data_IF_978782860434
#
_entry.id   IF_978782860434
#
_cell.length_a   1.000
_cell.length_b   1.000
_cell.length_c   1.000
_cell.angle_alpha   90.00
_cell.angle_beta   90.00
_cell.angle_gamma   90.00
#
_symmetry.space_group_name_H-M   'P 1'
#
loop_
_entity.id
_entity.type
_entity.pdbx_description
1 polymer ?
#
# COMPACT_ATOMS: atom_id res chain seq x y z
N UNK A 1 -7.81 -21.79 6.34
CA UNK A 1 -7.45 -20.51 6.77
C UNK A 1 -6.67 -19.29 6.43
N UNK A 2 -7.13 -17.74 6.39
CA UNK A 2 -5.91 -17.33 6.02
C UNK A 2 -4.87 -16.38 7.13
N UNK A 3 -5.43 -16.68 8.14
CA UNK A 3 -4.86 -16.31 9.23
C UNK A 3 -4.79 -17.26 10.36
N UNK A 4 -3.31 -17.43 11.59
CA UNK A 4 -2.80 -18.61 12.14
C UNK A 4 -3.23 -17.86 13.49
N UNK A 5 -3.79 -18.16 14.54
CA UNK A 5 -3.93 -17.29 15.84
C UNK A 5 -2.62 -18.75 16.83
N UNK A 6 -2.27 -18.03 17.90
CA UNK A 6 -1.48 -18.60 18.59
C UNK A 6 -1.59 -19.52 20.02
N UNK A 7 -1.54 -20.28 20.31
CA UNK A 7 -2.17 -20.76 21.85
C UNK A 7 -1.23 -19.65 22.80
N UNK A 8 -2.26 -19.47 23.53
CA UNK A 8 -1.69 -17.92 25.04
C UNK A 8 -0.61 -19.28 26.19
N UNK A 9 0.25 -19.22 25.24
CA UNK A 9 1.83 -20.45 25.67
C UNK A 9 2.73 -18.63 26.95
N UNK A 10 2.71 -18.05 26.19
CA UNK A 10 3.63 -16.30 26.57
C UNK A 10 3.21 -15.25 26.40
N UNK A 11 3.00 -14.38 27.07
CA UNK A 11 2.29 -13.45 26.93
C UNK A 11 2.14 -12.31 25.74
N UNK A 12 3.67 -12.71 24.71
CA UNK A 12 3.91 -12.49 23.45
C UNK A 12 3.22 -12.93 22.24
N UNK A 13 2.69 -14.14 23.25
CA UNK A 13 1.81 -14.96 22.09
C UNK A 13 0.00 -15.16 22.30
N UNK A 14 -0.40 -14.92 23.30
CA UNK A 14 -1.88 -14.66 23.65
C UNK A 14 -2.34 -13.98 22.91
N UNK A 15 -1.96 -12.56 21.85
CA UNK A 15 -2.58 -12.09 21.08
C UNK A 15 -1.86 -12.05 19.88
N UNK A 16 -1.06 -12.95 19.71
CA UNK A 16 -0.54 -13.04 18.21
C UNK A 16 -1.70 -13.79 17.05
N UNK A 17 -1.57 -13.01 16.31
CA UNK A 17 -2.46 -13.34 14.84
C UNK A 17 -1.38 -13.43 13.43
N UNK A 18 -0.78 -14.57 12.44
CA UNK A 18 0.21 -14.39 11.52
C UNK A 18 -0.61 -14.50 10.40
N UNK A 19 -0.54 -14.11 9.41
CA UNK A 19 -0.62 -14.18 7.52
C UNK A 19 -0.16 -16.01 7.42
N UNK A 20 -1.48 -16.63 7.05
CA UNK A 20 -0.64 -17.89 6.72
C UNK A 20 0.28 -17.90 5.36
N UNK A 21 1.27 -18.40 4.79
CA UNK A 21 2.32 -18.34 4.05
C UNK A 21 2.25 -19.66 3.16
N UNK A 22 1.73 -20.67 3.84
CA UNK A 22 1.72 -22.17 3.44
C UNK A 22 0.08 -22.48 1.78
N UNK A 23 0.74 -22.30 1.04
CA UNK A 23 -0.60 -22.17 0.06
C UNK A 23 -0.77 -20.89 -0.87
N UNK A 24 0.11 -19.83 -0.36
CA UNK A 24 0.10 -18.67 -1.02
C UNK A 24 1.31 -18.07 -1.21
N UNK A 25 1.84 -18.54 -0.86
CA UNK A 25 3.56 -18.25 -1.35
C UNK A 25 4.11 -19.43 -2.08
N UNK A 26 4.72 -19.20 -3.45
CA UNK A 26 5.44 -20.71 -4.29
C UNK A 26 6.77 -20.37 -3.68
N UNK A 27 7.41 -19.19 -3.55
CA UNK A 27 8.89 -19.02 -3.64
C UNK A 27 9.05 -18.48 -2.29
N UNK A 28 10.28 -18.83 -1.72
CA UNK A 28 10.83 -18.30 -0.27
C UNK A 28 11.82 -17.43 -0.72
N UNK A 29 12.65 -17.27 -2.12
CA UNK A 29 14.12 -16.71 -2.04
C UNK A 29 13.03 -15.24 -3.37
N UNK A 30 13.82 -14.25 -3.79
CA UNK A 30 13.53 -13.43 -4.58
C UNK A 30 14.99 -13.48 -5.73
N UNK A 31 13.95 -13.46 -7.14
CA UNK A 31 14.52 -13.04 -8.13
C UNK A 31 15.82 -11.84 -7.77
N UNK A 32 17.57 -12.54 -7.91
CA UNK A 32 18.76 -11.42 -7.71
C UNK A 32 18.57 -10.44 -8.16
N UNK A 33 18.52 -10.70 -9.44
CA UNK A 33 18.37 -9.16 -10.74
C UNK A 33 17.46 -8.16 -10.30
N UNK A 34 16.00 -8.89 -9.67
CA UNK A 34 15.28 -7.19 -9.43
C UNK A 34 15.36 -6.91 -8.05
N UNK A 35 15.99 -7.36 -7.26
CA UNK A 35 16.29 -6.70 -6.00
C UNK A 35 17.45 -6.07 -5.56
N UNK A 36 17.56 -4.84 -4.57
CA UNK A 36 18.82 -3.88 -4.38
C UNK A 36 18.26 -3.86 -3.02
N UNK A 37 19.70 -3.20 -2.18
CA UNK A 37 19.87 -3.17 -1.32
C UNK A 37 18.84 -2.09 -0.45
N UNK A 38 18.30 -2.34 0.76
CA UNK A 38 17.91 -0.75 1.26
C UNK A 38 18.35 -0.56 2.13
N UNK A 39 18.87 0.97 2.23
CA UNK A 39 19.21 1.67 3.01
C UNK A 39 18.53 2.00 4.05
N UNK A 40 18.48 2.08 5.48
CA UNK A 40 17.79 2.65 6.42
C UNK A 40 18.28 4.47 6.71
N UNK A 41 17.31 4.65 6.53
CA UNK A 41 17.53 6.33 6.81
C UNK A 41 17.60 6.64 8.32
N UNK A 42 16.70 5.95 9.25
CA UNK A 42 16.51 6.50 10.45
C UNK A 42 16.03 7.56 10.53
N UNK A 43 14.51 7.99 9.15
CA UNK A 43 13.77 9.02 9.44
C UNK A 43 14.55 10.29 9.21
N UNK A 44 15.94 10.38 8.80
CA UNK A 44 16.58 11.54 8.47
C UNK A 44 16.06 11.90 6.91
N UNK A 45 16.47 13.21 6.71
CA UNK A 45 16.02 13.84 5.10
C UNK A 45 17.59 13.65 4.82
N UNK A 46 18.00 14.04 2.95
CA UNK A 46 19.06 14.42 2.70
C UNK A 46 20.33 15.20 3.23
N UNK A 47 19.68 15.91 3.80
CA UNK A 47 20.63 16.83 5.14
C UNK A 47 20.98 16.15 6.36
N UNK A 48 20.45 15.21 6.76
CA UNK A 48 20.44 14.97 7.87
C UNK A 48 19.72 15.02 8.62
N UNK A 49 18.82 15.99 8.73
CA UNK A 49 17.96 16.16 9.90
C UNK A 49 16.99 15.48 9.80
N UNK A 50 16.20 14.98 10.90
CA UNK A 50 15.42 14.40 11.29
C UNK A 50 13.80 14.94 11.08
N UNK A 51 13.49 14.28 9.71
CA UNK A 51 12.12 14.76 9.52
C UNK A 51 10.85 13.84 10.01
N UNK A 52 11.32 12.78 10.70
CA UNK A 52 10.55 11.39 10.98
C UNK A 52 10.42 10.99 12.11
N UNK A 53 9.87 10.96 13.29
CA UNK A 53 10.62 10.88 14.66
C UNK A 53 10.37 8.92 14.52
N UNK A 54 10.81 8.43 15.40
CA UNK A 54 10.39 6.73 15.70
C UNK A 54 10.87 5.95 14.63
N UNK A 55 11.31 6.43 13.77
CA UNK A 55 12.08 5.19 12.80
C UNK A 55 13.49 4.90 13.35
N UNK A 56 13.99 3.67 12.64
CA UNK A 56 15.02 3.18 12.97
C UNK A 56 15.05 1.72 13.76
N UNK A 57 16.31 0.96 13.33
CA UNK A 57 16.78 -0.26 14.13
C UNK A 57 15.80 -1.54 13.57
N UNK A 58 15.29 -1.31 12.73
CA UNK A 58 14.57 -2.76 11.96
C UNK A 58 15.38 -3.83 11.24
N UNK A 59 14.76 -4.80 11.03
CA UNK A 59 15.69 -5.54 10.34
C UNK A 59 15.96 -4.61 9.10
N UNK A 60 17.16 -5.50 8.45
CA UNK A 60 17.58 -5.40 7.04
C UNK A 60 17.05 -5.60 5.83
N UNK A 61 16.56 -5.22 4.68
CA UNK A 61 15.50 -5.38 3.92
C UNK A 61 16.41 -4.84 2.70
N UNK A 62 16.05 -6.23 1.49
CA UNK A 62 15.53 -5.75 0.54
C UNK A 62 14.86 -5.29 -0.60
N UNK A 63 15.01 -4.46 -1.53
CA UNK A 63 13.74 -3.82 -2.13
C UNK A 63 13.12 -4.58 -3.53
N UNK A 64 12.19 -4.85 -3.93
CA UNK A 64 12.03 -5.63 -4.49
C UNK A 64 11.63 -4.82 -6.00
N UNK A 65 12.17 -5.00 -7.06
CA UNK A 65 12.10 -3.90 -8.02
C UNK A 65 10.31 -4.33 -9.23
N UNK A 66 9.33 -3.06 -8.60
CA UNK A 66 8.09 -3.56 -8.85
C UNK A 66 7.58 -2.91 -10.10
N UNK A 67 7.27 -3.71 -11.72
CA UNK A 67 6.87 -3.24 -12.59
C UNK A 67 5.36 -2.15 -12.59
N UNK A 68 5.65 -0.50 -12.13
CA UNK A 68 4.03 -0.26 -11.97
C UNK A 68 3.52 0.13 -13.08
N UNK A 69 4.45 0.21 -14.01
CA UNK A 69 4.18 1.05 -15.19
C UNK A 69 3.30 0.04 -16.16
N UNK A 70 3.72 -1.05 -16.19
CA UNK A 70 2.85 -2.05 -16.90
C UNK A 70 3.09 -1.12 -18.61
N UNK A 71 4.52 -1.11 -18.85
CA UNK A 71 4.98 -0.66 -20.76
C UNK A 71 5.15 -1.73 -21.48
N UNK A 72 5.06 -2.91 -21.30
CA UNK A 72 5.14 -3.58 -22.46
C UNK A 72 3.45 -4.50 -22.62
N UNK A 73 3.22 -3.67 -23.69
CA UNK A 73 2.23 -3.71 -24.55
C UNK A 73 1.73 -4.96 -25.52
N UNK A 74 0.77 -6.01 -25.37
CA UNK A 74 0.73 -7.09 -26.18
C UNK A 74 1.93 -8.11 -25.67
N UNK A 75 2.67 -8.10 -25.53
CA UNK A 75 3.64 -9.30 -24.90
C UNK A 75 2.99 -10.15 -23.81
N UNK A 76 2.81 -11.56 -24.14
CA UNK A 76 2.28 -12.29 -22.67
C UNK A 76 3.26 -12.56 -21.85
N UNK A 77 3.07 -13.15 -20.66
CA UNK A 77 3.84 -13.41 -19.75
C UNK A 77 3.68 -14.21 -18.34
N UNK A 78 3.97 -15.48 -18.19
CA UNK A 78 3.42 -15.97 -17.25
C UNK A 78 4.05 -16.08 -15.92
N UNK A 79 3.04 -16.34 -14.95
CA UNK A 79 3.08 -16.03 -13.80
C UNK A 79 4.09 -17.36 -13.28
N UNK A 80 5.45 -17.06 -12.60
CA UNK A 80 6.40 -18.52 -12.15
C UNK A 80 6.14 -18.47 -10.93
N UNK A 81 5.92 -17.18 -9.87
CA UNK A 81 6.17 -17.68 -8.44
C UNK A 81 5.11 -16.65 -7.99
N UNK A 82 5.16 -16.83 -6.96
CA UNK A 82 3.98 -15.30 -5.88
C UNK A 82 4.91 -15.45 -4.84
N UNK A 83 5.37 -14.40 -4.07
CA UNK A 83 6.41 -14.31 -3.33
C UNK A 83 6.02 -13.45 -1.87
N UNK A 84 6.33 -13.24 -0.91
CA UNK A 84 6.59 -12.15 -0.10
C UNK A 84 7.33 -11.25 -0.13
N UNK A 85 6.97 -9.88 -0.35
CA UNK A 85 7.70 -9.01 0.20
C UNK A 85 7.93 -8.35 1.55
N UNK A 86 8.49 -8.04 2.07
CA UNK A 86 9.17 -7.22 3.36
C UNK A 86 8.69 -5.55 3.44
N UNK A 87 8.71 -5.21 2.23
CA UNK A 87 8.21 -3.53 2.05
C UNK A 87 6.90 -3.15 1.57
N UNK A 88 6.15 -4.54 1.50
CA UNK A 88 4.67 -4.16 1.06
C UNK A 88 3.75 -4.96 2.03
N UNK A 89 2.45 -4.41 1.97
CA UNK A 89 1.54 -5.56 2.53
C UNK A 89 1.03 -6.41 1.53
N UNK A 90 1.14 -6.41 0.28
CA UNK A 90 0.41 -7.05 -0.88
C UNK A 90 1.75 -8.11 -0.75
N UNK A 91 0.69 -8.99 -1.81
CA UNK A 91 2.22 -10.19 -2.19
C UNK A 91 2.42 -9.77 -3.40
N UNK A 92 3.75 -10.37 -4.00
CA UNK A 92 4.42 -9.78 -5.53
C UNK A 92 3.72 -11.39 -6.38
N UNK A 93 3.84 -10.93 -7.46
CA UNK A 93 4.03 -12.01 -8.71
C UNK A 93 5.22 -12.01 -9.63
N UNK A 94 6.34 -12.72 -9.53
CA UNK A 94 7.61 -12.59 -10.77
C UNK A 94 6.84 -13.36 -11.84
N UNK A 95 7.17 -12.34 -12.83
CA UNK A 95 6.43 -12.34 -14.16
C UNK A 95 7.83 -13.04 -15.29
N UNK A 96 7.64 -14.07 -16.01
CA UNK A 96 8.56 -14.24 -17.07
C UNK A 96 7.56 -13.79 -18.55
N UNK A 97 8.69 -13.30 -19.11
CA UNK A 97 7.53 -12.73 -20.41
C UNK A 97 7.69 -13.38 -21.51
N UNK A 98 7.72 -13.82 -22.72
CA UNK A 98 8.07 -14.81 -23.26
C UNK A 98 9.45 -14.17 -24.34
N UNK A 99 9.55 -12.74 -24.04
CA UNK A 99 10.89 -11.79 -24.61
C UNK A 99 12.09 -12.32 -23.63
N UNK A 100 12.15 -13.21 -22.26
CA UNK A 100 13.22 -13.45 -21.63
C UNK A 100 13.22 -12.72 -20.42
N UNK A 101 12.76 -11.57 -20.22
CA UNK A 101 12.45 -10.52 -19.71
C UNK A 101 11.59 -10.60 -18.16
N UNK A 102 12.31 -10.69 -16.83
CA UNK A 102 11.79 -11.25 -16.23
C UNK A 102 11.07 -9.68 -15.23
N UNK A 103 10.16 -9.58 -14.49
CA UNK A 103 9.37 -8.08 -14.26
C UNK A 103 8.53 -9.01 -12.75
N UNK A 104 8.47 -8.11 -11.55
CA UNK A 104 7.67 -8.29 -10.20
C UNK A 104 6.42 -7.14 -10.29
N UNK A 105 5.67 -7.81 -10.33
CA UNK A 105 3.81 -7.42 -10.13
C UNK A 105 3.65 -7.36 -8.59
N UNK A 106 2.73 -6.63 -8.36
CA UNK A 106 0.97 -6.87 -7.06
C UNK A 106 0.31 -7.79 -7.49
N UNK A 107 1.04 -9.25 -6.79
CA UNK A 107 -0.23 -10.36 -6.90
C UNK A 107 -1.86 -9.87 -6.67
N UNK A 108 -2.26 -10.00 -7.71
CA UNK A 108 -3.95 -9.72 -7.58
C UNK A 108 -4.34 -10.58 -6.83
N UNK A 109 -5.40 -10.72 -6.39
CA UNK A 109 -6.04 -12.05 -5.57
C UNK A 109 -6.79 -12.73 -6.72
N UNK A 110 -6.84 -14.09 -6.43
CA UNK A 110 -7.35 -15.19 -7.79
C UNK A 110 -5.89 -15.70 -8.91
N UNK A 111 -4.92 -15.13 -8.81
CA UNK A 111 -3.86 -15.36 -9.53
C UNK A 111 -3.11 -16.54 -9.22
N UNK A 112 -2.57 -17.06 -9.88
CA UNK A 112 -2.07 -18.48 -10.25
C UNK A 112 -0.59 -18.81 -10.97
N UNK A 113 0.20 -19.40 -10.21
CA UNK A 113 1.36 -20.04 -11.01
C UNK A 113 0.87 -20.98 -12.06
N UNK A 114 1.46 -20.05 -13.38
CA UNK A 114 1.06 -20.30 -14.26
C UNK A 114 0.18 -20.43 -15.34
N UNK A 115 -0.45 -19.32 -14.72
CA UNK A 115 -1.67 -18.09 -15.91
C UNK A 115 -0.56 -17.13 -16.13
N UNK A 116 -1.16 -16.59 -17.27
CA UNK A 116 -0.82 -15.81 -18.38
C UNK A 116 -1.29 -14.64 -18.09
N UNK A 117 -0.58 -13.30 -18.21
CA UNK A 117 -0.91 -12.11 -17.88
C UNK A 117 -0.36 -11.46 -19.25
N UNK A 118 -1.12 -10.39 -19.43
CA UNK A 118 -0.84 -9.47 -20.81
C UNK A 118 -1.44 -7.96 -20.27
N UNK A 119 -0.29 -7.03 -20.83
CA UNK A 119 -0.44 -5.49 -20.75
C UNK A 119 -1.29 -4.96 -22.20
N UNK A 120 -2.12 -3.71 -22.02
CA UNK A 120 -2.05 -2.88 -23.85
C UNK A 120 -3.80 -3.00 -23.25
N UNK A 121 -4.12 -2.25 -24.53
CA UNK A 121 -5.53 -1.68 -24.83
C UNK A 121 -6.30 -2.86 -25.75
N UNK A 122 -5.06 -4.35 -26.18
CA UNK A 122 -6.14 -5.39 -26.42
C UNK A 122 -6.00 -6.47 -25.74
N UNK A 123 -5.58 -6.08 -24.56
CA UNK A 123 -5.80 -7.42 -23.64
C UNK A 123 -7.20 -7.44 -22.92
N UNK A 124 -7.58 -9.21 -23.08
CA UNK A 124 -8.51 -9.19 -22.15
C UNK A 124 -9.51 -8.51 -20.82
N UNK A 125 -9.93 -8.51 -20.14
CA UNK A 125 -10.50 -8.03 -19.05
C UNK A 125 -10.67 -9.15 -17.93
N UNK A 126 -9.23 -9.78 -18.08
CA UNK A 126 -8.68 -10.63 -16.83
C UNK A 126 -8.37 -10.02 -15.38
N UNK A 127 -7.95 -11.06 -15.00
CA UNK A 127 -7.50 -10.70 -13.28
C UNK A 127 -5.99 -10.83 -13.95
N UNK A 128 -5.41 -9.73 -13.23
CA UNK A 128 -3.73 -9.37 -13.50
C UNK A 128 -3.93 -8.65 -14.71
N UNK A 129 -4.19 -8.67 -15.78
CA UNK A 129 -3.70 -7.78 -17.21
C UNK A 129 -4.16 -6.23 -16.78
N UNK A 130 -3.69 -5.69 -17.53
CA UNK A 130 -3.39 -3.79 -17.16
C UNK A 130 -3.90 -3.38 -18.13
N UNK A 131 -4.95 -2.58 -18.52
CA UNK A 131 -5.51 -2.01 -19.88
C UNK A 131 -5.99 -0.68 -19.34
N UNK A 132 -5.76 0.64 -20.34
CA UNK A 132 -6.47 1.48 -20.22
C UNK A 132 -8.21 1.74 -19.86
N UNK A 133 -8.25 2.49 -18.97
CA UNK A 133 -9.72 2.88 -18.32
C UNK A 133 -10.76 3.01 -19.30
N UNK A 134 -10.20 2.89 -20.53
CA UNK A 134 -10.99 3.25 -21.59
C UNK A 134 -11.78 1.99 -22.24
N UNK A 135 -11.23 1.03 -21.99
CA UNK A 135 -11.13 -0.20 -22.46
C UNK A 135 -11.90 -1.87 -21.47
N UNK A 136 -11.57 -0.99 -19.96
CA UNK A 136 -12.02 -1.75 -18.67
C UNK A 136 -13.58 -1.30 -18.93
N UNK A 137 -14.31 -2.43 -18.76
CA UNK A 137 -16.24 -2.57 -18.69
C UNK A 137 -16.16 -1.98 -17.28
N UNK A 138 -17.37 -1.16 -17.60
CA UNK A 138 -18.00 -0.57 -16.53
C UNK A 138 -18.66 -1.49 -15.52
N UNK A 139 -18.40 -1.28 -13.94
CA UNK A 139 -18.33 -2.05 -13.18
C UNK A 139 -17.63 -2.90 -12.40
N UNK A 140 -16.21 -3.00 -13.30
CA UNK A 140 -15.26 -3.86 -12.75
C UNK A 140 -14.65 -3.34 -11.63
N UNK A 141 -14.15 -4.13 -10.46
CA UNK A 141 -13.23 -4.05 -9.93
C UNK A 141 -11.88 -3.83 -10.23
N UNK A 142 -11.16 -3.19 -9.88
CA UNK A 142 -9.66 -2.40 -10.71
C UNK A 142 -9.00 -2.38 -9.40
N UNK A 143 -7.83 -2.79 -9.18
CA UNK A 143 -6.48 -1.65 -8.76
C UNK A 143 -5.11 -1.05 -9.71
N UNK A 144 -3.62 -1.25 -8.75
CA UNK A 144 -3.18 -0.13 -9.73
C UNK A 144 -3.26 0.28 -10.31
N UNK A 145 -3.73 1.72 -9.94
CA UNK A 145 -4.60 2.54 -10.98
C UNK A 145 -3.70 3.88 -10.82
N UNK A 146 -3.05 4.03 -12.04
CA UNK A 146 -2.49 5.40 -12.49
C UNK A 146 -3.11 6.85 -12.15
N UNK A 147 -2.52 7.74 -11.74
CA UNK A 147 -2.98 9.00 -11.73
C UNK A 147 -2.83 9.89 -12.70
N UNK A 148 -1.80 9.73 -13.73
CA UNK A 148 -1.51 10.83 -14.82
C UNK A 148 -1.12 9.19 -15.96
N UNK A 149 -1.40 9.52 -17.23
CA UNK A 149 -0.98 8.40 -18.15
C UNK A 149 0.99 8.19 -18.33
N UNK A 150 1.05 7.09 -17.98
CA UNK A 150 2.62 6.87 -17.74
C UNK A 150 3.07 7.15 -16.87
N UNK A 151 2.78 7.63 -15.68
CA UNK A 151 2.99 7.47 -14.23
C UNK A 151 3.30 5.93 -14.19
N UNK A 152 2.90 5.29 -13.87
CA UNK A 152 2.73 4.05 -12.98
C UNK A 152 1.69 4.15 -12.07
N UNK A 153 1.34 2.95 -11.50
CA UNK A 153 0.48 2.83 -10.35
C UNK A 153 0.58 3.58 -9.35
N UNK A 154 -0.73 4.18 -8.76
CA UNK A 154 -0.29 5.04 -7.76
C UNK A 154 -1.27 4.60 -6.93
N UNK A 155 -2.61 4.32 -6.74
CA UNK A 155 -3.37 4.71 -6.06
C UNK A 155 -3.83 2.61 -6.03
N UNK A 156 -4.89 2.02 -5.19
CA UNK A 156 -5.13 0.82 -4.66
C UNK A 156 -3.76 -0.21 -5.06
N UNK A 157 -2.88 -0.20 -4.54
CA UNK A 157 -1.71 -1.11 -4.22
C UNK A 157 -1.84 -1.78 -3.03
N UNK A 158 -2.01 -1.31 -1.92
CA UNK A 158 -2.27 -2.19 -0.43
C UNK A 158 -2.86 -3.14 -0.43
N UNK A 159 -2.53 -4.29 0.67
CA UNK A 159 -2.96 -5.83 -0.01
C UNK A 159 -4.72 -5.25 0.17
N UNK A 160 -5.34 -6.21 -0.03
CA UNK A 160 -7.00 -6.25 -0.21
C UNK A 160 -7.99 -4.70 -0.78
N UNK A 161 -7.16 -3.84 -1.07
CA UNK A 161 -7.55 -3.04 -1.67
C UNK A 161 -7.88 -3.03 -2.73
N UNK A 162 -9.21 -1.93 -3.48
CA UNK A 162 -9.66 -1.81 -5.01
C UNK A 162 -10.45 -0.94 -4.87
N UNK A 163 -10.56 -0.68 -6.19
CA UNK A 163 -11.63 0.80 -6.37
C UNK A 163 -12.81 0.28 -7.59
N UNK A 164 -13.35 0.73 -8.05
CA UNK A 164 -14.88 0.53 -8.60
C UNK A 164 -15.10 1.31 -10.01
N UNK A 165 -14.61 1.02 -11.21
CA UNK A 165 -15.20 2.22 -12.13
C UNK A 165 -16.49 1.59 -12.45
N UNK A 166 -16.87 3.22 -11.97
CA UNK A 166 -18.05 3.31 -12.01
C UNK A 166 -18.82 3.95 -13.39
N UNK A 167 -18.19 4.61 -13.48
CA UNK A 167 -18.51 5.42 -15.30
C UNK A 167 -17.44 5.86 -16.18
N UNK A 168 -17.81 6.06 -17.49
CA UNK A 168 -16.87 6.70 -18.39
C UNK A 168 -17.87 8.12 -18.73
N UNK A 169 -16.93 9.10 -19.13
CA UNK A 169 -17.55 10.40 -19.38
C UNK A 169 -16.75 11.09 -20.16
N UNK A 170 -16.54 11.06 -21.56
CA UNK A 170 -15.39 12.05 -22.73
C UNK A 170 -14.51 11.22 -22.18
N UNK A 171 -13.65 12.22 -21.89
CA UNK A 171 -12.38 11.87 -21.88
C UNK A 171 -11.43 11.14 -20.28
N UNK A 172 -13.01 11.24 -19.65
CA UNK A 172 -12.84 11.02 -18.01
C UNK A 172 -12.94 9.38 -17.85
N UNK A 173 -12.87 8.84 -16.78
CA UNK A 173 -13.27 8.16 -16.01
C UNK A 173 -13.72 7.87 -14.56
N UNK A 174 -14.77 7.33 -13.95
CA UNK A 174 -15.09 8.04 -12.78
C UNK A 174 -14.83 6.77 -11.86
N UNK A 175 -14.40 6.85 -11.03
CA UNK A 175 -13.81 5.66 -9.95
C UNK A 175 -14.29 5.84 -8.68
N UNK A 176 -14.65 4.81 -8.08
CA UNK A 176 -15.11 5.38 -6.49
C UNK A 176 -13.80 4.10 -6.02
N UNK A 177 -13.08 4.89 -5.00
CA UNK A 177 -11.95 4.34 -4.22
C UNK A 177 -12.35 3.95 -3.00
N UNK A 178 -11.53 2.62 -2.44
CA UNK A 178 -11.71 2.51 -1.29
C UNK A 178 -12.18 2.96 0.05
N UNK A 179 -11.71 4.34 0.30
CA UNK A 179 -11.71 5.27 1.00
C UNK A 179 -13.60 5.79 0.97
N UNK A 180 -14.27 5.65 0.05
CA UNK A 180 -15.39 6.46 -0.70
C UNK A 180 -15.64 7.43 -1.24
N UNK A 181 -14.22 7.69 -1.57
CA UNK A 181 -13.84 8.87 -2.56
C UNK A 181 -14.52 8.68 -4.00
N UNK A 182 -15.13 9.61 -4.17
CA UNK A 182 -15.62 9.35 -6.06
C UNK A 182 -15.05 10.18 -7.15
N UNK A 183 -14.08 9.96 -8.08
CA UNK A 183 -13.25 11.03 -8.35
C UNK A 183 -12.91 10.99 -10.41
N UNK A 184 -12.50 11.78 -10.97
CA UNK A 184 -12.36 11.94 -12.22
C UNK A 184 -11.03 11.24 -12.30
N UNK A 185 -10.94 10.80 -13.60
CA UNK A 185 -9.17 10.01 -13.85
C UNK A 185 -9.44 10.36 -15.42
N UNK A 186 -8.58 10.47 -15.88
CA UNK A 186 -8.23 10.49 -17.35
C UNK A 186 -8.21 9.22 -18.04
N UNK A 187 -9.13 8.48 -19.10
CA UNK A 187 -9.66 7.34 -19.39
C UNK A 187 -8.47 6.57 -20.62
N UNK A 188 -7.22 7.25 -20.49
CA UNK A 188 -5.86 7.04 -20.88
C UNK A 188 -4.81 6.36 -19.89
N UNK A 189 -5.14 6.75 -18.59
CA UNK A 189 -4.83 5.96 -17.48
C UNK A 189 -4.70 4.62 -17.56
N UNK A 190 -3.79 3.78 -17.04
CA UNK A 190 -3.77 2.37 -17.31
C UNK A 190 -4.17 1.90 -15.67
N UNK A 191 -5.30 0.25 -15.70
CA UNK A 191 -5.25 0.10 -14.48
C UNK A 191 -4.96 -1.69 -14.47
N UNK A 192 -5.24 -2.37 -13.62
CA UNK A 192 -4.77 -3.89 -13.25
C UNK A 192 -6.43 -4.25 -12.97
N UNK A 193 -6.91 -5.27 -13.85
CA UNK A 193 -8.24 -6.22 -13.07
C UNK A 193 -7.65 -7.14 -12.01
N UNK A 194 -9.44 -6.54 -11.42
CA UNK A 194 -9.53 -7.60 -9.75
C UNK A 194 -8.78 -6.62 -8.82
N UNK A 195 -8.86 -7.27 -7.55
CA UNK A 195 -8.64 -6.90 -6.07
C UNK A 195 -7.06 -6.99 -5.64
N UNK A 196 -6.22 -6.09 -5.33
CA UNK A 196 -4.95 -6.97 -4.36
C UNK A 196 -5.32 -8.22 -3.34
N UNK A 197 -4.16 -9.33 -3.59
CA UNK A 197 -4.31 -10.25 -2.92
C UNK A 197 -3.89 -9.83 -1.66
N UNK A 198 -4.11 -10.54 -0.87
CA UNK A 198 -3.75 -10.33 0.66
C UNK A 198 -4.78 -9.75 1.98
N UNK A 199 -5.98 -10.23 1.36
CA UNK A 199 -7.09 -9.27 2.10
C UNK A 199 -6.97 -8.79 3.44
N UNK A 200 -6.77 -10.82 4.26
CA UNK A 200 -6.11 -10.48 5.69
C UNK A 200 -5.30 -10.22 6.42
N UNK A 201 -4.23 -9.53 5.52
CA UNK A 201 -3.12 -8.31 6.21
C UNK A 201 -3.92 -7.74 7.59
N UNK A 202 -5.25 -7.48 7.24
CA UNK A 202 -5.95 -6.10 8.17
C UNK A 202 -5.78 -7.18 9.30
N UNK A 203 -5.98 -8.45 9.55
CA UNK A 203 -6.68 -8.81 10.59
C UNK A 203 -5.04 -9.53 11.09
N UNK A 204 -3.82 -9.41 11.17
CA UNK A 204 -2.93 -9.51 11.89
C UNK A 204 -2.61 -8.56 13.28
N UNK A 205 -2.24 -9.12 14.50
CA UNK A 205 -2.09 -8.30 15.36
C UNK A 205 -0.47 -8.77 15.61
N UNK A 206 0.40 -7.96 15.65
CA UNK A 206 1.71 -8.30 16.32
C UNK A 206 2.50 -8.67 17.59
N UNK A 207 0.98 -8.95 18.78
CA UNK A 207 1.21 -9.78 19.86
C UNK A 207 1.69 -9.19 21.04
N UNK A 208 3.14 -8.27 20.68
CA UNK A 208 4.59 -7.52 21.73
C UNK A 208 5.30 -6.62 20.75
N UNK A 209 5.51 -5.62 21.78
CA UNK A 209 6.08 -4.32 21.17
C UNK A 209 7.37 -4.60 20.31
N UNK A 210 8.28 -5.64 20.90
CA UNK A 210 9.50 -5.92 20.40
C UNK A 210 9.22 -6.47 18.62
N UNK A 211 8.09 -6.60 17.95
CA UNK A 211 8.03 -7.05 16.97
C UNK A 211 7.57 -5.64 16.34
N UNK A 212 6.83 -5.07 16.57
CA UNK A 212 7.55 -3.11 16.34
C UNK A 212 8.67 -2.79 16.13
N UNK A 213 9.51 -3.03 17.17
CA UNK A 213 10.95 -3.06 16.94
C UNK A 213 11.56 -3.69 15.57
N UNK A 214 11.36 -4.70 15.47
CA UNK A 214 11.58 -5.15 14.57
C UNK A 214 11.26 -4.85 13.07
N UNK A 215 10.35 -4.56 12.95
CA UNK A 215 9.83 -3.78 11.93
C UNK A 215 10.30 -2.26 11.68
N UNK A 216 11.28 -1.95 12.36
CA UNK A 216 12.01 -0.12 12.15
C UNK A 216 11.33 0.97 13.07
N UNK A 217 9.88 0.51 14.11
CA UNK A 217 9.20 1.65 14.91
C UNK A 217 9.85 1.31 16.33
N UNK A 218 10.24 2.92 16.61
CA UNK A 218 10.67 2.88 17.78
C UNK A 218 9.47 3.71 18.95
N UNK A 219 9.55 2.80 19.95
CA UNK A 219 9.00 3.55 20.76
C UNK A 219 8.38 5.02 20.85
N UNK A 220 7.15 5.50 21.22
CA UNK A 220 6.53 6.77 20.95
C UNK A 220 6.20 7.30 22.33
N UNK A 221 7.03 8.64 22.80
CA UNK A 221 6.33 9.42 24.22
C UNK A 221 5.10 10.50 23.74
N UNK A 222 3.98 10.41 24.58
CA UNK A 222 2.90 11.03 24.46
C UNK A 222 3.20 12.58 24.84
N UNK A 223 2.48 13.61 24.31
CA UNK A 223 2.95 15.22 24.54
C UNK A 223 2.46 15.69 25.96
N UNK A 224 1.76 14.57 26.09
CA UNK A 224 1.34 15.08 27.99
C UNK A 224 2.61 14.60 28.92
N UNK A 225 3.62 13.60 28.58
CA UNK A 225 4.47 13.27 29.78
C UNK A 225 5.61 13.84 29.08
N UNK A 226 5.37 15.36 28.46
CA UNK A 226 6.96 16.14 28.49
C UNK A 226 6.59 17.12 28.90
N UNK A 227 8.00 17.99 28.56
CA UNK A 227 7.80 19.32 29.54
C UNK A 227 7.31 20.27 28.08
N UNK A 228 7.04 21.62 29.34
CA UNK A 228 5.74 22.73 28.51
C UNK A 228 6.72 23.30 27.03
N UNK A 229 8.02 23.16 27.27
CA UNK A 229 9.01 23.67 26.07
C UNK A 229 9.10 22.64 24.72
N UNK A 230 8.91 21.15 25.00
CA UNK A 230 8.65 20.15 24.30
C UNK A 230 8.01 19.98 23.24
N UNK A 231 6.03 20.20 24.35
CA UNK A 231 4.41 20.08 23.56
C UNK A 231 4.07 21.48 24.48
N UNK A 232 3.15 21.57 23.23
CA UNK A 232 1.82 22.39 24.03
C UNK A 232 1.01 21.78 25.05
N UNK A 233 1.19 20.45 25.32
CA UNK A 233 0.58 19.59 26.14
C UNK A 233 1.02 19.01 26.85
N UNK A 234 2.27 19.73 27.50
CA UNK A 234 3.50 19.04 28.66
C UNK A 234 3.04 20.05 29.44
N UNK A 235 3.87 19.25 31.20
CA UNK A 235 3.88 20.52 32.36
C UNK A 235 2.72 20.11 32.36
N UNK A 236 2.37 20.57 34.22
CA UNK A 236 1.38 20.26 35.18
C UNK A 236 2.00 19.66 36.06
N UNK A 237 1.60 19.67 36.98
CA UNK A 237 1.20 18.68 38.29
C UNK A 237 0.90 17.03 37.92
N UNK A 238 1.16 16.44 38.04
CA UNK A 238 0.97 14.66 37.63
C UNK A 238 0.25 14.60 36.26
N UNK A 239 -1.44 14.64 35.97
CA UNK A 239 -1.87 14.00 35.18
C UNK A 239 -2.82 15.23 34.58
N UNK A 240 -1.90 15.87 33.78
CA UNK A 240 -2.79 17.47 33.62
C UNK A 240 -3.16 16.95 31.77
N UNK A 241 -4.30 17.39 31.42
CA UNK A 241 -4.61 17.14 30.16
C UNK A 241 -4.42 17.79 28.81
N UNK A 242 -4.29 19.29 29.60
CA UNK A 242 -3.57 20.04 28.62
C UNK A 242 -4.65 20.99 27.74
N UNK A 243 -5.85 20.58 27.90
CA UNK A 243 -6.59 20.92 26.90
C UNK A 243 -7.17 20.66 25.95
N UNK A 244 -7.93 21.16 25.00
CA UNK A 244 -7.82 20.24 23.27
C UNK A 244 -6.30 19.81 22.82
N UNK A 245 -6.68 18.80 22.10
CA UNK A 245 -5.85 17.53 21.77
C UNK A 245 -4.87 18.48 20.36
N UNK A 246 -3.93 18.82 20.70
CA UNK A 246 -2.76 19.30 19.99
C UNK A 246 -1.56 18.34 19.58
N UNK A 247 -1.14 19.07 18.40
CA UNK A 247 0.34 18.50 17.74
C UNK A 247 1.48 19.03 18.30
N UNK A 248 2.86 18.55 18.39
CA UNK A 248 3.66 19.54 19.02
C UNK A 248 3.81 20.96 17.99
N UNK A 249 3.08 21.39 16.43
CA UNK A 249 3.26 22.43 16.07
C UNK A 249 1.98 23.43 16.51
N UNK A 250 1.56 23.11 17.71
CA UNK A 250 0.30 23.66 18.34
C UNK A 250 -0.93 23.48 17.49
N UNK A 251 -0.94 23.08 16.07
CA UNK A 251 -2.28 22.56 15.40
C UNK A 251 -3.20 21.52 15.79
N UNK A 252 -4.61 21.88 16.34
CA UNK A 252 -5.62 21.02 16.44
C UNK A 252 -5.12 18.90 16.30
N UNK A 253 -4.95 18.45 17.22
CA UNK A 253 -4.84 16.89 16.31
C UNK A 253 -6.26 16.09 16.19
N UNK A 254 -7.51 17.04 16.77
CA UNK A 254 -8.91 16.39 16.64
C UNK A 254 -9.45 17.18 15.72
N UNK A 255 -10.33 16.98 14.79
CA UNK A 255 -11.43 17.89 14.16
C UNK A 255 -10.83 18.82 12.73
N UNK A 256 -9.45 19.30 13.14
CA UNK A 256 -8.78 19.83 11.93
C UNK A 256 -8.99 19.64 10.53
N UNK A 257 -9.34 20.22 9.52
CA UNK A 257 -9.50 19.48 8.03
C UNK A 257 -8.10 20.17 7.97
N UNK A 258 -7.14 18.68 7.39
CA UNK A 258 -5.39 19.39 6.52
C UNK A 258 -5.34 19.30 5.57
N UNK A 259 -6.37 19.73 4.76
CA UNK A 259 -6.61 19.74 3.10
C UNK A 259 -6.78 20.78 3.00
N UNK A 260 -6.29 21.41 2.13
CA UNK A 260 -5.86 22.59 1.43
C UNK A 260 -7.47 23.03 0.37
N UNK A 261 -7.96 24.25 1.35
CA UNK A 261 -9.50 24.06 0.40
C UNK A 261 -9.34 24.63 -0.84
N UNK A 262 -8.29 25.17 -1.77
CA UNK A 262 -8.23 25.44 -3.45
C UNK A 262 -6.56 24.45 -3.51
N UNK A 263 -6.60 23.07 -2.88
CA UNK A 263 -6.07 22.33 -3.85
C UNK A 263 -6.37 22.07 -5.35
N UNK A 264 -5.58 22.30 -6.18
CA UNK A 264 -5.79 22.05 -7.33
C UNK A 264 -6.35 20.38 -7.86
N UNK A 265 -6.17 19.42 -6.90
CA UNK A 265 -6.86 18.25 -7.67
C UNK A 265 -8.66 18.22 -6.98
N UNK A 266 -8.98 19.23 -6.28
CA UNK A 266 -10.25 19.37 -5.78
C UNK A 266 -11.04 19.19 -6.96
N UNK A 267 -10.51 19.25 -8.30
CA UNK A 267 -11.76 19.71 -9.43
C UNK A 267 -11.89 18.06 -9.95
N UNK A 268 -10.91 17.28 -9.34
CA UNK A 268 -10.98 15.81 -9.92
C UNK A 268 -12.09 14.66 -8.88
N UNK A 269 -12.44 15.60 -7.37
CA UNK A 269 -13.43 14.65 -6.93
C UNK A 269 -14.93 15.47 -7.42
N UNK A 270 -15.32 14.09 -7.47
CA UNK A 270 -16.95 14.04 -7.66
C UNK A 270 -17.65 14.20 -6.50
N UNK A 271 -17.36 13.14 -5.34
CA UNK A 271 -18.11 13.15 -4.43
C UNK A 271 -16.95 12.50 -3.13
N UNK A 272 -17.17 13.67 -2.07
CA UNK A 272 -15.91 13.05 -1.04
C UNK A 272 -16.46 11.70 -0.09
N UNK A 273 -15.27 11.18 0.76
CA UNK A 273 -15.68 10.09 1.63
C UNK A 273 -17.05 10.71 2.46
N UNK A 274 -18.01 9.98 2.56
CA UNK A 274 -19.26 10.26 4.13
C UNK A 274 -18.23 9.90 5.29
N UNK A 275 -18.49 10.56 6.11
CA UNK A 275 -17.74 10.66 7.95
C UNK A 275 -18.86 9.12 7.91
#
# INVERSE_FOLDING_TARGET
>A
MAVRKFKPTTPGQRHKVIGVFKGTITATTPEKSLTVGKKSTGGRNAEGHLTTRYLGGGHKRKYRIIDFKRTKDGVPAVVKSIEYDPNRSARIALLYYVDGVKTYIIAPNGLQVGQTVVSGPEAAPEIGNALPLNKIPVGTVIHNIELRPGQGAFMARSAGTFAQLVSREGNYAIIKLPSGETRKILATCKATIGTVGNSEHSLERSGKAGRSRWLGRRPRNRGVVMNPVDHPMGGGEGRASGGHPRSRKGLYAKGLKTRAPKKHSNKYIIERRKK
#
